data_IF_788803929324
#
_entry.id   IF_788803929324
#
_cell.length_a   1.000
_cell.length_b   1.000
_cell.length_c   1.000
_cell.angle_alpha   90.00
_cell.angle_beta   90.00
_cell.angle_gamma   90.00
#
_symmetry.space_group_name_H-M   'P 1'
#
loop_
_entity.id
_entity.type
_entity.pdbx_description
1 polymer ?
#
# COMPACT_ATOMS: atom_id res chain seq x y z
N UNK A 1 17.20 -16.33 11.11
CA UNK A 1 16.51 -15.18 11.20
C UNK A 1 14.91 -14.75 11.60
N UNK A 2 14.75 -14.72 13.51
CA UNK A 2 13.74 -14.22 13.82
C UNK A 2 12.56 -13.20 12.91
N UNK A 3 11.57 -13.88 13.58
CA UNK A 3 10.30 -12.74 13.01
C UNK A 3 10.31 -11.27 13.60
N UNK A 4 11.31 -10.55 14.30
CA UNK A 4 11.07 -9.69 14.53
C UNK A 4 12.41 -8.74 14.02
N UNK A 5 13.11 -9.63 13.56
CA UNK A 5 14.42 -9.50 12.51
C UNK A 5 13.53 -9.53 11.12
N UNK A 6 12.99 -9.80 10.67
CA UNK A 6 12.49 -9.75 9.21
C UNK A 6 11.05 -8.68 9.28
N UNK A 7 10.52 -8.74 10.56
CA UNK A 7 9.01 -7.59 10.46
C UNK A 7 10.24 -6.17 10.54
N UNK A 8 11.50 -6.02 11.16
CA UNK A 8 12.06 -4.90 10.81
C UNK A 8 12.81 -4.66 9.84
N UNK A 9 12.97 -5.81 8.86
CA UNK A 9 13.68 -5.62 7.54
C UNK A 9 12.23 -5.32 6.79
N UNK A 10 10.85 -5.29 7.48
CA UNK A 10 9.99 -5.44 6.07
C UNK A 10 9.76 -3.79 6.46
N UNK A 11 9.91 -3.48 7.95
CA UNK A 11 9.88 -1.81 7.99
C UNK A 11 11.10 -1.59 8.01
N UNK A 12 11.89 -1.55 7.28
CA UNK A 12 13.46 -0.87 6.86
C UNK A 12 12.84 -1.12 5.56
N UNK A 13 12.51 -1.87 5.05
CA UNK A 13 12.01 -1.50 3.37
C UNK A 13 11.10 -0.52 2.94
N UNK A 14 10.39 -0.43 4.76
CA UNK A 14 8.59 0.83 4.25
C UNK A 14 9.60 1.68 5.08
N UNK A 15 10.39 1.89 5.31
CA UNK A 15 10.83 2.93 7.02
C UNK A 15 12.10 2.72 8.05
N UNK A 16 13.23 3.23 7.61
CA UNK A 16 14.43 3.79 8.19
C UNK A 16 15.59 3.39 8.02
N UNK A 17 16.33 4.14 8.66
CA UNK A 17 16.46 5.87 9.28
C UNK A 17 16.89 7.08 8.70
N UNK A 18 16.45 7.64 9.31
CA UNK A 18 16.67 9.55 9.02
C UNK A 18 15.67 10.01 8.18
N UNK A 19 15.53 9.51 6.56
CA UNK A 19 14.96 10.27 5.95
C UNK A 19 13.72 9.81 5.53
N UNK A 20 12.50 9.01 6.66
CA UNK A 20 11.83 9.14 6.91
C UNK A 20 11.13 9.62 7.85
N UNK A 21 11.56 10.10 8.67
CA UNK A 21 11.22 10.61 9.91
C UNK A 21 10.15 12.15 10.01
N UNK A 22 10.47 12.65 8.68
CA UNK A 22 9.80 13.83 8.11
C UNK A 22 8.07 13.35 8.19
N UNK A 23 7.83 12.48 7.76
CA UNK A 23 6.72 11.97 7.62
C UNK A 23 5.96 11.26 8.21
N UNK A 24 6.34 10.48 9.40
CA UNK A 24 5.66 9.78 10.13
C UNK A 24 5.84 9.20 11.95
N UNK A 25 5.41 9.51 12.65
CA UNK A 25 6.05 9.73 14.01
C UNK A 25 6.44 8.39 14.46
N UNK A 26 6.65 8.38 15.81
CA UNK A 26 7.50 7.24 16.48
C UNK A 26 6.14 6.07 16.90
N UNK A 27 5.10 6.95 17.29
CA UNK A 27 3.79 5.97 17.77
C UNK A 27 3.39 5.40 16.35
N UNK A 28 3.22 6.24 15.04
CA UNK A 28 2.55 5.61 14.12
C UNK A 28 3.21 4.69 13.28
N UNK A 29 4.86 4.70 12.97
CA UNK A 29 5.90 3.94 12.84
C UNK A 29 5.72 2.70 14.05
N UNK A 30 5.14 2.47 14.92
CA UNK A 30 4.55 1.43 15.87
C UNK A 30 3.61 0.54 15.67
N UNK A 31 2.60 1.85 15.06
CA UNK A 31 1.15 0.86 14.70
C UNK A 31 1.43 0.14 13.84
N UNK A 32 2.38 0.77 12.34
CA UNK A 32 2.43 0.31 11.74
C UNK A 32 3.25 -1.55 10.82
N UNK A 33 3.91 -1.45 12.55
CA UNK A 33 4.44 -2.55 12.79
C UNK A 33 4.10 -3.57 13.35
N UNK A 34 2.95 -2.77 14.05
CA UNK A 34 1.94 -4.31 15.10
C UNK A 34 1.50 -4.68 13.58
N UNK A 35 0.72 -3.95 12.58
CA UNK A 35 0.29 -4.38 11.53
C UNK A 35 0.87 -5.25 10.75
N UNK A 36 1.66 -4.77 10.42
CA UNK A 36 2.68 -5.63 9.74
C UNK A 36 2.41 -7.07 9.74
N UNK A 37 2.92 -7.39 11.59
CA UNK A 37 3.17 -8.52 12.36
C UNK A 37 1.82 -9.41 11.61
N UNK A 38 0.71 -8.74 12.60
CA UNK A 38 -0.63 -9.20 12.53
C UNK A 38 -1.01 -9.81 10.98
N UNK A 39 -0.47 -9.28 10.28
CA UNK A 39 -1.27 -9.55 8.32
C UNK A 39 -0.27 -10.27 7.66
N UNK A 40 0.87 -10.40 8.19
CA UNK A 40 1.74 -11.42 7.15
C UNK A 40 2.37 -12.52 8.16
N UNK A 41 2.04 -14.50 7.24
CA UNK A 41 3.27 -15.15 8.10
C UNK A 41 4.53 -14.66 7.80
N UNK A 42 5.21 -15.52 8.51
CA UNK A 42 6.58 -15.74 8.42
C UNK A 42 7.27 -16.04 7.05
N UNK A 43 6.52 -17.41 6.46
CA UNK A 43 6.63 -17.08 5.06
C UNK A 43 6.83 -16.19 4.31
N UNK A 44 5.55 -15.77 4.04
CA UNK A 44 5.80 -13.98 3.55
C UNK A 44 6.25 -13.05 3.46
N UNK A 45 6.45 -12.96 4.67
CA UNK A 45 7.57 -11.57 4.81
C UNK A 45 8.89 -12.00 4.50
N UNK A 46 8.95 -13.67 4.87
CA UNK A 46 10.79 -14.17 4.13
C UNK A 46 11.07 -13.78 3.13
N UNK A 47 9.71 -14.08 2.23
CA UNK A 47 9.71 -13.86 0.26
C UNK A 47 9.43 -12.49 -0.14
N UNK A 48 8.96 -11.61 0.77
CA UNK A 48 8.95 -10.31 0.57
C UNK A 48 10.50 -9.48 0.75
N UNK A 49 11.19 -9.98 1.77
CA UNK A 49 12.52 -9.55 2.22
C UNK A 49 13.86 -10.14 1.31
N UNK A 50 12.98 -11.66 0.77
CA UNK A 50 14.51 -11.76 0.06
C UNK A 50 14.77 -11.36 -1.60
N UNK A 51 14.22 -10.53 -2.14
CA UNK A 51 14.83 -9.43 -2.83
C UNK A 51 15.67 -8.90 -2.41
N UNK A 52 15.35 -8.30 -1.18
CA UNK A 52 15.88 -7.36 -0.80
C UNK A 52 15.41 -5.72 -1.27
N UNK A 53 15.22 -4.55 -0.71
CA UNK A 53 14.83 -3.80 -0.44
C UNK A 53 16.12 -2.47 -1.06
N UNK A 54 16.57 -1.93 -2.28
CA UNK A 54 17.00 -1.14 -1.90
C UNK A 54 16.86 0.65 -1.80
N UNK A 55 17.13 1.71 -1.46
CA UNK A 55 16.75 2.96 -1.22
C UNK A 55 15.93 3.68 -2.36
N UNK A 56 16.83 2.95 -3.73
CA UNK A 56 16.35 3.33 -5.12
C UNK A 56 14.94 2.82 -5.51
N UNK A 57 14.64 1.40 -4.72
CA UNK A 57 13.52 0.94 -4.65
C UNK A 57 12.41 1.32 -3.74
N UNK A 58 12.93 2.33 -2.27
CA UNK A 58 11.91 3.15 -1.66
C UNK A 58 11.84 4.41 -2.44
N UNK A 59 12.66 4.84 -2.89
CA UNK A 59 12.33 6.13 -3.93
C UNK A 59 11.42 6.18 -4.74
N UNK A 60 11.53 5.17 -5.61
CA UNK A 60 10.38 5.02 -6.92
C UNK A 60 9.09 4.69 -5.97
N UNK A 61 9.33 3.63 -5.00
CA UNK A 61 8.12 3.39 -4.17
C UNK A 61 6.49 4.51 -3.98
N UNK A 62 7.97 5.68 -3.07
CA UNK A 62 7.05 6.66 -2.72
C UNK A 62 6.47 7.39 -3.99
N UNK A 63 7.59 8.07 -4.62
CA UNK A 63 7.23 8.71 -6.26
C UNK A 63 5.68 7.93 -6.59
N UNK A 64 5.62 6.89 -6.62
CA UNK A 64 4.78 6.10 -7.14
C UNK A 64 3.56 6.50 -7.21
N UNK A 65 3.44 6.51 -5.31
CA UNK A 65 2.54 6.49 -4.76
C UNK A 65 2.07 8.01 -4.18
N UNK A 66 2.84 9.01 -4.17
CA UNK A 66 2.17 10.16 -4.10
C UNK A 66 1.68 10.76 -5.66
N UNK A 67 1.97 10.17 -6.59
CA UNK A 67 1.10 10.05 -8.21
C UNK A 67 0.27 9.82 -8.25
N UNK A 68 0.26 8.48 -7.35
CA UNK A 68 -1.40 7.39 -7.28
C UNK A 68 -2.43 8.70 -6.69
N UNK A 69 -1.54 9.38 -5.42
CA UNK A 69 -2.51 9.42 -4.45
C UNK A 69 -3.11 11.14 -5.32
N UNK A 70 -2.23 12.14 -5.95
CA UNK A 70 -2.45 13.02 -6.27
C UNK A 70 -3.37 13.21 -7.59
N UNK A 71 -3.43 11.86 -8.45
CA UNK A 71 -4.24 11.24 -9.29
C UNK A 71 -5.35 11.37 -9.17
N UNK A 72 -5.54 10.32 -7.91
CA UNK A 72 -6.73 10.33 -7.62
C UNK A 72 -7.43 11.12 -6.97
N UNK A 73 -7.12 12.36 -5.96
CA UNK A 73 -7.63 13.45 -5.69
C UNK A 73 -8.16 14.22 -6.75
N UNK A 74 -7.11 14.22 -8.42
CA UNK A 74 -7.65 15.05 -9.05
C UNK A 74 -8.89 14.72 -9.88
N UNK A 75 -9.19 13.39 -9.87
CA UNK A 75 -9.85 12.75 -10.50
C UNK A 75 -11.56 12.83 -9.74
N UNK A 76 -11.32 12.47 -8.54
CA UNK A 76 -12.71 12.47 -7.47
C UNK A 76 -13.04 14.16 -7.27
N UNK A 77 -11.84 15.04 -7.41
CA UNK A 77 -12.43 16.75 -7.44
C UNK A 77 -12.91 16.77 -8.68
N UNK A 78 -12.74 16.31 -9.60
CA UNK A 78 -13.58 16.40 -11.02
C UNK A 78 -14.93 15.84 -11.50
N UNK A 79 -15.60 15.03 -10.43
CA UNK A 79 -16.60 14.47 -10.61
C UNK A 79 -16.49 13.17 -11.77
N UNK A 80 -15.31 13.00 -11.82
CA UNK A 80 -14.54 11.44 -12.82
C UNK A 80 -15.53 10.65 -12.43
N UNK A 81 -16.06 9.87 -13.74
CA UNK A 81 -16.85 8.60 -13.59
C UNK A 81 -15.12 7.38 -13.04
N UNK A 82 -16.03 6.11 -12.14
CA UNK A 82 -14.95 5.46 -11.92
C UNK A 82 -14.83 4.49 -13.50
N UNK A 83 -15.45 4.20 -14.36
CA UNK A 83 -15.59 3.75 -15.69
C UNK A 83 -14.55 4.58 -16.81
N UNK A 84 -13.61 5.79 -16.45
CA UNK A 84 -13.83 6.54 -17.24
C UNK A 84 -11.96 6.31 -17.68
N UNK A 85 -11.51 6.07 -18.61
CA UNK A 85 -10.42 6.11 -19.32
C UNK A 85 -9.08 6.38 -18.19
N UNK A 86 -9.25 7.67 -17.86
CA UNK A 86 -8.39 7.94 -16.38
C UNK A 86 -8.28 7.03 -15.32
N UNK A 87 -9.24 6.82 -15.06
CA UNK A 87 -9.66 6.21 -14.03
C UNK A 87 -9.33 4.70 -14.17
N UNK A 88 -9.63 3.97 -15.12
CA UNK A 88 -9.53 2.88 -15.44
C UNK A 88 -8.00 2.55 -15.83
N UNK A 89 -6.96 3.87 -16.32
CA UNK A 89 -5.71 3.90 -16.33
C UNK A 89 -4.81 3.98 -14.60
N UNK A 90 -5.58 4.73 -13.92
CA UNK A 90 -4.92 4.56 -12.12
C UNK A 90 -5.68 3.65 -11.95
N UNK A 91 -6.75 2.39 -12.10
CA UNK A 91 -7.17 1.64 -11.61
C UNK A 91 -6.00 0.26 -12.25
N UNK A 92 -5.48 0.34 -13.41
CA UNK A 92 -4.28 -0.03 -13.86
C UNK A 92 -2.74 -0.02 -13.58
N UNK A 93 -2.41 1.27 -12.83
CA UNK A 93 -1.50 1.67 -12.41
C UNK A 93 -1.11 0.96 -10.94
N UNK A 94 -2.40 1.13 -9.90
CA UNK A 94 -2.65 0.73 -8.83
C UNK A 94 -2.13 -1.01 -9.01
N UNK A 95 -2.86 -1.84 -9.60
CA UNK A 95 -2.80 -3.00 -9.96
C UNK A 95 -1.42 -3.66 -10.35
N UNK A 96 -0.47 -2.67 -10.97
CA UNK A 96 1.06 -2.79 -11.37
C UNK A 96 1.76 -2.83 -10.08
N UNK A 97 1.45 -1.61 -9.70
CA UNK A 97 2.06 -1.32 -7.83
C UNK A 97 2.05 -2.79 -7.23
N UNK A 98 0.76 -2.89 -6.93
CA UNK A 98 0.34 -4.00 -5.98
C UNK A 98 1.14 -5.32 -6.72
N UNK A 99 1.29 -5.81 -7.82
CA UNK A 99 1.93 -7.37 -8.77
C UNK A 99 3.29 -6.75 -8.42
N UNK A 100 4.18 -5.71 -8.64
CA UNK A 100 5.21 -5.45 -8.39
C UNK A 100 5.95 -5.89 -6.91
N UNK A 101 5.16 -5.18 -6.37
CA UNK A 101 5.27 -5.25 -4.77
C UNK A 101 5.07 -7.07 -3.92
N UNK A 102 4.05 -6.88 -4.83
CA UNK A 102 3.73 -8.84 -4.15
C UNK A 102 4.56 -9.69 -5.19
N UNK A 103 5.19 -9.50 -6.12
CA UNK A 103 6.17 -10.59 -7.21
C UNK A 103 5.09 -11.39 -7.80
N UNK A 104 3.73 -11.01 -7.63
CA UNK A 104 2.41 -12.07 -8.28
C UNK A 104 2.36 -13.28 -6.91
N UNK A 105 3.33 -13.32 -5.75
CA UNK A 105 2.89 -14.21 -4.82
C UNK A 105 1.65 -14.04 -3.87
N UNK A 106 1.10 -15.32 -3.96
CA UNK A 106 -0.36 -14.97 -3.25
C UNK A 106 -0.62 -14.75 -1.56
N UNK A 107 0.43 -15.26 -1.13
CA UNK A 107 0.74 -15.38 0.59
C UNK A 107 1.06 -14.00 0.93
N UNK A 108 1.94 -13.42 0.12
CA UNK A 108 2.24 -11.86 -0.22
C UNK A 108 1.07 -10.81 -0.50
N UNK A 109 0.03 -11.08 -1.15
CA UNK A 109 -1.42 -10.63 -1.85
C UNK A 109 -1.62 -10.52 -0.75
N UNK A 110 -1.92 -11.92 0.16
CA UNK A 110 -2.87 -11.97 1.17
C UNK A 110 -2.66 -11.41 2.09
N UNK A 111 -1.25 -10.84 3.04
CA UNK A 111 -0.72 -10.11 3.80
C UNK A 111 -0.94 -8.78 3.11
N UNK A 112 -0.62 -8.63 2.22
CA UNK A 112 -1.69 -6.80 1.87
C UNK A 112 -2.81 -6.66 2.02
N UNK A 113 -4.14 -7.80 1.45
CA UNK A 113 -5.08 -7.64 2.23
C UNK A 113 -5.19 -7.22 3.51
N UNK A 114 -4.51 -8.33 4.18
CA UNK A 114 -5.00 -8.01 5.81
C UNK A 114 -4.66 -6.55 6.45
N UNK A 115 -2.98 -6.42 5.84
CA UNK A 115 -3.15 -5.15 6.34
C UNK A 115 -3.74 -3.90 6.07
N UNK A 116 -4.09 -4.06 5.20
CA UNK A 116 -5.61 -3.17 4.94
C UNK A 116 -6.50 -2.97 5.34
N UNK A 117 -6.99 -3.93 5.67
CA UNK A 117 -8.18 -4.38 6.32
C UNK A 117 -7.99 -4.69 7.71
N UNK A 118 -6.94 -4.62 8.41
CA UNK A 118 -6.60 -4.15 10.14
C UNK A 118 -5.96 -2.93 10.18
N UNK A 119 -5.43 -2.19 9.07
CA UNK A 119 -5.10 -0.53 9.19
C UNK A 119 -6.76 -0.27 8.93
N UNK A 120 -7.85 -0.12 8.14
CA UNK A 120 -8.91 0.47 8.12
C UNK A 120 -9.95 0.20 9.53
N UNK A 121 -10.02 -0.73 9.99
CA UNK A 121 -9.96 -1.41 11.89
C UNK A 121 -9.89 -0.49 12.91
N UNK A 122 -8.51 0.24 12.48
CA UNK A 122 -7.76 1.09 13.30
C UNK A 122 -8.98 2.63 13.95
N UNK A 123 -8.71 2.65 14.90
CA UNK A 123 -9.40 3.84 15.61
C UNK A 123 -9.26 4.62 14.79
N UNK A 124 -9.90 6.13 14.38
CA UNK A 124 -9.37 7.54 13.46
C UNK A 124 -8.06 7.81 14.08
N UNK A 125 -8.21 8.59 15.42
CA UNK A 125 -6.95 8.64 16.42
C UNK A 125 -5.73 7.64 15.71
N UNK A 126 -5.87 6.62 16.01
CA UNK A 126 -4.42 5.57 15.49
C UNK A 126 -3.80 5.29 14.24
N UNK A 127 -4.75 5.61 13.33
CA UNK A 127 -4.61 5.84 11.65
C UNK A 127 -3.15 6.58 11.88
N UNK A 128 -2.02 5.82 11.02
CA UNK A 128 -0.93 6.99 10.40
C UNK A 128 -1.40 7.65 9.50
N UNK A 129 -1.16 9.09 9.36
CA UNK A 129 -1.94 10.30 8.68
C UNK A 129 -1.81 10.36 7.25
N UNK A 130 -0.07 9.49 6.72
CA UNK A 130 0.21 9.48 5.28
C UNK A 130 -0.45 8.60 4.50
N UNK A 131 -1.13 7.63 5.21
CA UNK A 131 -1.84 6.56 4.64
C UNK A 131 -2.97 6.48 4.56
N UNK A 132 -3.93 7.54 5.06
CA UNK A 132 -5.32 7.82 5.33
C UNK A 132 -6.00 8.19 4.00
N UNK A 133 -6.94 7.70 3.50
CA UNK A 133 -6.83 7.94 2.37
C UNK A 133 -8.77 8.52 2.69
N UNK A 134 -8.98 9.94 2.02
CA UNK A 134 -10.65 10.07 2.65
C UNK A 134 -11.51 9.05 1.70
N UNK A 135 -13.02 8.49 2.40
CA UNK A 135 -13.17 7.77 2.39
C UNK A 135 -14.22 7.63 0.55
N UNK A 136 -14.63 9.58 0.43
CA UNK A 136 -14.93 9.11 -1.17
C UNK A 136 -13.74 8.81 -2.14
N UNK A 137 -12.48 9.15 -2.01
CA UNK A 137 -11.61 8.95 -2.88
C UNK A 137 -11.55 7.33 -2.62
N UNK A 138 -11.46 6.48 -1.59
CA UNK A 138 -11.42 5.30 -1.58
C UNK A 138 -12.35 4.36 -2.31
N UNK A 139 -13.88 4.92 -1.88
CA UNK A 139 -14.84 4.47 -2.80
C UNK A 139 -14.73 4.19 -4.30
N UNK A 140 -14.07 5.43 -4.86
CA UNK A 140 -13.82 5.99 -5.87
C UNK A 140 -12.68 4.58 -6.70
N UNK A 141 -11.54 4.53 -6.07
CA UNK A 141 -10.63 3.55 -6.67
C UNK A 141 -10.92 2.10 -6.73
N UNK A 142 -11.59 1.88 -5.30
CA UNK A 142 -12.85 0.50 -5.17
C UNK A 142 -13.12 0.36 -6.42
N UNK A 143 -13.98 0.85 -6.80
CA UNK A 143 -15.24 1.10 -8.03
C UNK A 143 -14.37 0.43 -9.34
N UNK A 144 -13.53 2.03 -9.52
CA UNK A 144 -13.06 1.82 -10.27
C UNK A 144 -12.02 0.58 -10.56
N UNK A 145 -11.27 -0.12 -9.72
CA UNK A 145 -10.65 -1.53 -9.48
C UNK A 145 -11.36 -2.80 -10.33
N UNK A 146 -12.60 -2.69 -9.22
CA UNK A 146 -13.93 -3.24 -9.95
C UNK A 146 -14.47 -3.96 -11.26
N UNK A 147 -14.23 -2.46 -11.68
CA UNK A 147 -14.75 -2.64 -13.00
C UNK A 147 -13.40 -2.91 -14.19
N UNK A 148 -12.16 -2.56 -13.75
CA UNK A 148 -10.86 -2.80 -14.21
C UNK A 148 -10.78 -4.63 -14.22
N UNK A 149 -11.20 -5.39 -13.40
CA UNK A 149 -11.20 -6.75 -13.55
C UNK A 149 -12.14 -7.51 -14.24
N UNK A 150 -13.30 -6.84 -13.65
CA UNK A 150 -14.76 -7.11 -14.28
C UNK A 150 -14.27 -7.51 -16.35
N UNK A 151 -13.73 -5.96 -16.72
CA UNK A 151 -13.20 -5.98 -18.24
C UNK A 151 -11.71 -6.88 -18.50
N UNK A 152 -11.08 -7.39 -17.68
CA UNK A 152 -9.94 -7.76 -18.44
C UNK A 152 -10.19 -9.58 -18.13
N UNK A 153 -11.46 -9.60 -17.71
CA UNK A 153 -12.01 -11.05 -17.30
C UNK A 153 -13.36 -11.54 -18.60
N UNK A 154 -13.42 -10.16 -19.40
CA UNK A 154 -14.43 -10.95 -20.77
C UNK A 154 -13.45 -10.84 -22.03
#
# INVERSE_FOLDING_TARGET
MDYNSIINTIQVIQMKPEWVNPYLTAKERQTIRELVKQSYSKKALRKLTAKGWTEQDHNQHINQYRLFRESLTKLVKKGASPDSPEAQELAAFLMEMIHRRSQGDPDIKEGMKKIWENFNSLPEQEKPKLYTIPDNEREFIKEACIIYHKNKNR
#
